data_IF_524088133695
#
_entry.id   IF_524088133695
#
_cell.length_a   1.000
_cell.length_b   1.000
_cell.length_c   1.000
_cell.angle_alpha   90.00
_cell.angle_beta   90.00
_cell.angle_gamma   90.00
#
_symmetry.space_group_name_H-M   'P 1'
#
loop_
_entity.id
_entity.type
_entity.pdbx_description
1 polymer ?
#
# COMPACT_ATOMS: atom_id res chain seq x y z
N UNK A 1 -6.06 -4.03 -9.79
CA UNK A 1 -6.92 -3.64 -8.70
C UNK A 1 -8.34 -4.59 -7.99
N UNK A 2 -7.94 -5.03 -6.64
CA UNK A 2 -9.32 -4.96 -6.08
C UNK A 2 -10.03 -4.66 -5.17
N UNK A 3 -11.55 -4.62 -5.24
CA UNK A 3 -12.71 -4.05 -4.67
C UNK A 3 -13.32 -5.10 -4.10
N UNK A 4 -13.58 -4.36 -2.72
CA UNK A 4 -14.49 -5.31 -2.07
C UNK A 4 -15.86 -4.58 -1.68
N UNK A 5 -16.42 -5.00 -1.50
CA UNK A 5 -18.18 -4.56 -1.58
C UNK A 5 -18.68 -5.86 -0.29
N UNK A 6 -19.34 -5.03 0.89
CA UNK A 6 -19.97 -5.80 2.15
C UNK A 6 -21.04 -5.12 2.68
N UNK A 7 -22.18 -5.17 2.95
CA UNK A 7 -23.26 -5.27 2.92
C UNK A 7 -24.61 -6.06 3.22
N UNK A 8 -25.04 -6.75 3.94
CA UNK A 8 -26.14 -7.24 4.45
C UNK A 8 -27.35 -7.16 3.32
N UNK A 9 -27.80 -5.98 2.81
CA UNK A 9 -28.96 -6.02 1.99
C UNK A 9 -28.36 -5.63 0.42
N UNK A 10 -28.51 -6.73 -0.09
CA UNK A 10 -28.07 -6.90 -1.80
C UNK A 10 -28.58 -5.61 -2.99
N UNK A 11 -29.65 -4.80 -2.19
CA UNK A 11 -29.67 -3.83 -2.94
C UNK A 11 -28.60 -2.93 -2.92
N UNK A 12 -27.89 -2.56 -2.02
CA UNK A 12 -26.64 -1.54 -1.97
C UNK A 12 -25.75 -2.40 -2.61
N UNK A 13 -25.31 -4.01 -2.33
CA UNK A 13 -24.54 -4.42 -3.16
C UNK A 13 -24.13 -4.21 -4.49
N UNK A 14 -25.37 -4.73 -4.84
CA UNK A 14 -25.59 -4.55 -6.43
C UNK A 14 -25.83 -2.75 -7.12
N UNK A 15 -25.88 -1.61 -6.53
CA UNK A 15 -25.65 -0.48 -6.58
C UNK A 15 -24.45 -0.17 -6.54
N UNK A 16 -23.84 -0.62 -5.62
CA UNK A 16 -22.01 0.46 -5.68
C UNK A 16 -21.56 -0.60 -6.77
N UNK A 17 -21.77 -2.08 -7.10
CA UNK A 17 -20.97 -2.67 -8.09
C UNK A 17 -21.44 -2.38 -9.46
N UNK A 18 -22.65 -1.79 -9.28
CA UNK A 18 -23.12 -1.08 -10.97
C UNK A 18 -22.53 0.15 -10.58
N UNK A 19 -22.24 1.09 -9.43
CA UNK A 19 -21.63 2.34 -9.48
C UNK A 19 -19.81 2.12 -9.90
N UNK A 20 -18.95 0.93 -9.84
CA UNK A 20 -17.92 0.68 -9.70
C UNK A 20 -17.93 -0.04 -11.25
N UNK A 21 -17.86 -0.50 -11.73
CA UNK A 21 -18.36 -0.88 -12.58
C UNK A 21 -18.44 0.27 -13.77
N UNK A 22 -19.29 0.81 -13.63
CA UNK A 22 -19.64 2.73 -14.83
C UNK A 22 -18.50 3.24 -14.38
N UNK A 23 -17.82 3.34 -13.00
CA UNK A 23 -16.49 4.27 -13.10
C UNK A 23 -15.57 3.47 -13.67
N UNK A 24 -15.29 1.91 -13.65
CA UNK A 24 -13.92 1.71 -14.35
C UNK A 24 -14.40 1.94 -15.62
N UNK A 25 -15.53 1.68 -16.22
CA UNK A 25 -15.63 1.43 -17.66
C UNK A 25 -15.11 3.17 -18.14
N UNK A 26 -15.91 3.76 -17.69
CA UNK A 26 -15.66 5.31 -17.95
C UNK A 26 -13.77 5.65 -18.19
N UNK A 27 -13.21 4.92 -17.32
CA UNK A 27 -12.21 5.33 -17.09
C UNK A 27 -10.82 4.18 -18.29
N UNK A 28 -11.70 3.29 -18.35
CA UNK A 28 -11.19 2.50 -19.50
C UNK A 28 -10.63 1.20 -18.72
N UNK A 29 -10.45 1.00 -17.73
CA UNK A 29 -9.83 0.13 -16.67
C UNK A 29 -10.69 -0.88 -16.61
N UNK A 30 -9.59 -1.92 -16.75
CA UNK A 30 -10.58 -3.37 -17.60
C UNK A 30 -9.47 -4.73 -16.59
N UNK A 31 -8.93 -4.39 -15.91
CA UNK A 31 -8.13 -5.23 -14.93
C UNK A 31 -8.71 -5.16 -13.77
N UNK A 32 -9.54 -5.30 -13.21
CA UNK A 32 -9.94 -5.05 -11.61
C UNK A 32 -10.87 -6.29 -11.35
N UNK A 33 -10.89 -6.98 -10.17
CA UNK A 33 -11.44 -7.83 -9.83
C UNK A 33 -12.81 -7.09 -8.20
N UNK A 34 -13.99 -7.33 -8.32
CA UNK A 34 -15.05 -6.98 -7.48
C UNK A 34 -15.38 -8.44 -6.42
N UNK A 35 -15.07 -8.78 -5.19
CA UNK A 35 -15.53 -9.49 -4.00
C UNK A 35 -16.60 -8.62 -3.36
N UNK A 36 -18.03 -9.72 -3.55
CA UNK A 36 -18.97 -9.49 -2.51
C UNK A 36 -19.23 -10.01 -1.49
N UNK A 37 -19.55 -9.78 -0.15
CA UNK A 37 -19.74 -10.21 0.80
C UNK A 37 -21.07 -9.79 1.46
N UNK A 38 -21.77 -10.64 2.40
CA UNK A 38 -22.94 -9.74 3.20
C UNK A 38 -23.18 -10.02 4.09
N UNK A 39 -21.62 -10.39 4.83
CA UNK A 39 -21.54 -10.52 6.29
C UNK A 39 -19.75 -9.94 6.65
N UNK A 40 -20.08 -9.07 7.92
CA UNK A 40 -18.51 -8.96 8.06
C UNK A 40 -17.55 -9.76 8.25
N UNK A 41 -18.03 -10.82 8.81
CA UNK A 41 -17.44 -12.08 8.96
C UNK A 41 -16.86 -12.77 7.75
N UNK A 42 -16.94 -12.85 6.87
CA UNK A 42 -16.52 -13.01 5.62
C UNK A 42 -16.06 -12.10 4.74
N UNK A 43 -15.97 -11.18 5.27
CA UNK A 43 -15.45 -9.90 4.50
C UNK A 43 -13.85 -9.69 5.14
N UNK A 44 -14.03 -10.12 6.68
CA UNK A 44 -12.84 -10.15 7.64
C UNK A 44 -11.94 -11.55 6.86
N UNK A 45 -12.53 -12.55 6.72
CA UNK A 45 -11.68 -13.65 6.22
C UNK A 45 -10.72 -13.77 4.95
N UNK A 46 -11.28 -12.50 4.28
CA UNK A 46 -10.62 -12.49 3.27
C UNK A 46 -9.43 -12.07 2.94
N UNK A 47 -7.93 -13.07 2.26
CA UNK A 47 -6.66 -12.70 2.42
C UNK A 47 -5.85 -12.38 1.24
N UNK A 48 -6.77 -11.91 0.54
CA UNK A 48 -6.33 -10.97 -0.99
C UNK A 48 -5.93 -9.41 -0.54
N UNK A 49 -5.02 -9.20 -0.86
CA UNK A 49 -4.69 -7.76 -1.11
C UNK A 49 -6.02 -6.37 -1.86
N UNK A 50 -7.10 -6.29 -0.88
CA UNK A 50 -7.94 -5.75 -0.87
C UNK A 50 -7.58 -3.89 -0.96
N UNK A 51 -7.59 -3.17 -2.51
CA UNK A 51 -7.22 -1.61 -2.34
C UNK A 51 -8.10 -0.59 -2.23
N UNK A 52 -9.79 -1.24 -2.16
CA UNK A 52 -10.49 -0.39 -1.92
C UNK A 52 -11.89 -1.01 -1.52
N UNK A 53 -12.43 -0.74 -0.09
CA UNK A 53 -13.27 -1.43 0.26
C UNK A 53 -14.78 -0.60 0.96
N UNK A 54 -15.80 -1.12 -0.06
CA UNK A 54 -16.86 -0.32 1.03
C UNK A 54 -17.62 -1.34 1.71
N UNK A 55 -18.04 -1.08 2.73
CA UNK A 55 -18.44 -1.54 4.16
C UNK A 55 -19.62 -1.05 4.72
N UNK A 56 -20.85 -1.72 5.04
CA UNK A 56 -22.06 -1.05 5.94
C UNK A 56 -21.21 -1.58 7.11
N UNK A 57 -21.82 -0.36 7.74
CA UNK A 57 -21.59 -0.83 9.46
C UNK A 57 -22.60 -1.71 10.43
N UNK A 58 -24.24 -1.81 9.84
CA UNK A 58 -24.81 -2.59 10.47
C UNK A 58 -25.07 -3.72 9.90
N UNK A 59 -24.58 -4.77 10.22
CA UNK A 59 -24.57 -5.64 9.71
C UNK A 59 -24.25 -7.15 10.66
N UNK A 60 -25.06 -8.12 10.61
CA UNK A 60 -24.63 -9.51 11.83
C UNK A 60 -23.36 -9.87 11.93
N UNK A 61 -22.90 -9.76 13.18
CA UNK A 61 -21.61 -10.96 13.21
C UNK A 61 -20.78 -9.11 13.38
N UNK A 62 -19.17 -9.53 12.83
CA UNK A 62 -18.48 -8.23 12.74
C UNK A 62 -18.95 -7.20 11.92
N UNK A 63 -18.49 -5.61 12.62
CA UNK A 63 -19.01 -5.14 11.82
C UNK A 63 -18.62 -4.42 10.84
N UNK A 64 -18.75 -3.44 9.85
CA UNK A 64 -17.70 -2.80 9.14
C UNK A 64 -16.59 -1.98 9.11
N UNK A 65 -16.26 -1.53 10.26
CA UNK A 65 -15.50 -0.67 11.35
C UNK A 65 -14.36 -1.99 11.31
N UNK A 66 -15.02 -3.23 11.88
CA UNK A 66 -13.93 -4.07 12.56
C UNK A 66 -13.66 -4.94 11.29
N UNK A 67 -14.14 -5.42 10.34
CA UNK A 67 -14.37 -5.83 9.25
C UNK A 67 -12.71 -5.00 8.41
N UNK A 68 -12.95 -3.74 8.51
CA UNK A 68 -12.04 -2.60 7.69
C UNK A 68 -10.57 -3.05 8.38
N UNK A 69 -10.73 -3.01 9.35
CA UNK A 69 -9.15 -2.91 10.45
C UNK A 69 -8.80 -4.09 9.96
N UNK A 70 -9.49 -5.37 9.85
CA UNK A 70 -8.60 -7.02 9.56
C UNK A 70 -8.46 -6.71 7.89
N UNK A 71 -9.13 -6.02 7.06
CA UNK A 71 -8.53 -6.11 5.75
C UNK A 71 -7.49 -5.18 5.47
N UNK A 72 -6.65 -4.29 6.59
CA UNK A 72 -5.87 -3.24 6.56
C UNK A 72 -4.87 -4.21 7.10
N UNK A 73 -4.69 -5.62 7.89
CA UNK A 73 -3.30 -6.40 8.20
C UNK A 73 -3.42 -6.77 6.56
N UNK A 74 -3.74 -7.04 6.19
CA UNK A 74 -3.53 -7.42 4.37
C UNK A 74 -2.94 -6.29 3.72
N UNK A 75 -3.27 -5.11 3.87
CA UNK A 75 -3.27 -4.23 2.88
C UNK A 75 -3.20 -2.48 4.03
N UNK A 76 -2.22 -2.19 4.37
CA UNK A 76 -2.12 -1.13 4.95
C UNK A 76 -2.74 -0.17 3.97
N UNK A 77 -2.60 -0.01 2.77
CA UNK A 77 -2.97 1.33 2.19
C UNK A 77 -4.32 0.99 1.61
N UNK A 78 -4.99 -0.01 2.55
CA UNK A 78 -6.18 0.21 1.75
C UNK A 78 -7.59 1.07 1.65
N UNK A 79 -8.47 1.45 0.70
CA UNK A 79 -8.84 2.80 0.94
C UNK A 79 -10.30 2.49 1.42
N UNK A 80 -10.90 2.61 2.56
CA UNK A 80 -11.66 2.17 3.06
C UNK A 80 -12.95 3.11 3.05
N UNK A 81 -14.37 2.79 2.50
CA UNK A 81 -15.64 3.61 2.50
C UNK A 81 -16.27 2.70 3.54
N UNK A 82 -17.04 4.00 4.31
CA UNK A 82 -17.62 3.18 5.17
C UNK A 82 -19.41 3.90 4.87
N UNK A 83 -20.16 3.24 4.48
CA UNK A 83 -21.71 2.91 4.31
C UNK A 83 -22.51 2.97 4.95
N UNK A 84 -23.42 3.83 5.61
CA UNK A 84 -24.38 2.95 6.61
C UNK A 84 -25.79 4.02 6.85
N UNK A 85 -26.52 3.63 7.03
CA UNK A 85 -28.05 4.43 7.37
C UNK A 85 -27.96 5.67 8.88
N UNK A 86 -26.55 4.89 9.96
CA UNK A 86 -26.66 5.44 11.15
C UNK A 86 -25.24 6.23 11.43
N UNK A 87 -25.45 7.39 12.06
CA UNK A 87 -24.47 8.68 12.09
C UNK A 87 -23.22 8.33 13.13
N UNK A 88 -23.81 7.64 14.36
CA UNK A 88 -23.61 7.75 15.49
C UNK A 88 -22.04 6.79 15.71
N UNK A 89 -21.69 6.28 14.58
CA UNK A 89 -20.42 5.43 14.07
C UNK A 89 -18.99 6.45 13.55
N UNK A 90 -19.36 7.71 13.74
CA UNK A 90 -18.40 8.76 12.61
C UNK A 90 -17.13 8.63 13.62
N UNK A 91 -17.57 8.96 14.95
CA UNK A 91 -16.10 9.12 15.51
C UNK A 91 -15.23 7.15 15.51
N UNK A 92 -15.36 6.20 15.45
CA UNK A 92 -14.83 5.04 15.77
C UNK A 92 -14.34 5.31 14.53
N UNK A 93 -14.74 5.51 13.02
CA UNK A 93 -14.44 5.08 11.77
C UNK A 93 -13.71 6.69 11.38
N UNK A 94 -13.33 7.25 11.88
CA UNK A 94 -12.17 8.43 12.54
C UNK A 94 -11.25 7.84 12.63
N UNK A 95 -10.99 7.40 13.40
CA UNK A 95 -9.64 6.69 14.68
C UNK A 95 -9.36 5.74 13.61
N UNK A 96 -10.18 5.04 12.88
CA UNK A 96 -9.59 3.68 12.08
C UNK A 96 -8.90 4.14 10.19
N UNK A 97 -9.24 5.30 10.71
CA UNK A 97 -8.66 6.19 9.32
C UNK A 97 -9.23 6.09 8.26
N UNK A 98 -10.79 6.09 8.22
CA UNK A 98 -11.40 5.58 7.21
C UNK A 98 -11.34 6.72 6.24
N UNK A 99 -11.24 7.02 5.25
CA UNK A 99 -11.00 7.40 3.96
C UNK A 99 -12.38 8.36 3.65
N UNK A 100 -13.49 7.42 3.28
CA UNK A 100 -14.69 8.42 3.52
C UNK A 100 -16.01 7.36 4.33
N UNK A 101 -16.82 8.29 4.93
CA UNK A 101 -18.43 7.96 5.50
C UNK A 101 -19.18 8.22 4.28
N UNK A 102 -20.09 7.40 4.04
CA UNK A 102 -21.20 8.02 3.59
C UNK A 102 -22.52 7.44 4.15
N UNK A 103 -23.76 8.20 3.77
CA UNK A 103 -24.97 8.10 4.44
C UNK A 103 -25.52 7.07 2.91
N UNK A 104 -26.21 6.34 3.59
CA UNK A 104 -27.67 5.32 2.49
C UNK A 104 -28.40 6.80 2.80
N UNK A 105 -29.26 6.89 1.59
CA UNK A 105 -29.35 6.44 0.43
C UNK A 105 -27.99 6.93 -0.49
N UNK A 106 -27.61 6.10 -0.71
CA UNK A 106 -26.57 6.41 -1.72
C UNK A 106 -26.78 7.40 -3.44
N UNK A 107 -25.92 8.68 -3.21
CA UNK A 107 -26.18 9.30 -4.49
C UNK A 107 -24.62 8.82 -5.18
N UNK A 108 -25.65 8.53 -6.67
CA UNK A 108 -24.19 8.24 -7.71
C UNK A 108 -22.46 9.34 -7.68
N UNK A 109 -23.22 10.90 -7.60
CA UNK A 109 -21.75 11.73 -7.91
C UNK A 109 -21.04 11.73 -6.79
N UNK A 110 -21.74 11.30 -5.22
CA UNK A 110 -20.81 11.07 -4.14
C UNK A 110 -19.86 9.84 -4.10
N UNK A 111 -20.68 8.94 -5.01
CA UNK A 111 -19.70 7.22 -4.72
C UNK A 111 -19.15 7.56 -6.33
N UNK A 112 -18.79 8.13 -7.13
CA UNK A 112 -18.03 8.60 -8.23
C UNK A 112 -16.98 9.45 -7.83
N UNK A 113 -17.12 10.37 -6.93
CA UNK A 113 -16.04 11.41 -6.51
C UNK A 113 -15.40 10.65 -5.72
N UNK A 114 -15.70 10.12 -5.17
CA UNK A 114 -15.30 9.13 -4.10
C UNK A 114 -14.03 7.77 -4.76
N UNK A 115 -14.78 7.44 -5.59
CA UNK A 115 -13.85 6.44 -6.63
C UNK A 115 -12.76 7.33 -7.08
N UNK A 116 -12.60 8.44 -8.15
CA UNK A 116 -12.12 8.75 -8.49
C UNK A 116 -10.72 9.01 -7.51
N UNK A 117 -11.02 9.86 -6.10
CA UNK A 117 -9.79 9.98 -5.06
C UNK A 117 -9.34 9.16 -4.74
N UNK A 118 -10.16 7.64 -4.80
CA UNK A 118 -9.34 6.73 -4.14
C UNK A 118 -8.60 5.84 -5.35
N UNK A 119 -8.99 6.30 -6.61
CA UNK A 119 -8.46 5.57 -7.44
C UNK A 119 -6.87 6.55 -7.25
N UNK A 120 -6.85 7.81 -7.07
CA UNK A 120 -5.62 8.31 -7.21
C UNK A 120 -4.81 7.95 -5.69
N UNK A 121 -5.50 7.83 -4.81
CA UNK A 121 -4.41 7.29 -3.67
C UNK A 121 -3.64 5.49 -4.11
N UNK A 122 -4.49 4.76 -4.70
CA UNK A 122 -4.55 3.67 -4.59
C UNK A 122 -3.09 3.58 -5.69
N UNK A 123 -3.42 4.23 -6.80
CA UNK A 123 -2.29 4.54 -8.19
C UNK A 123 -0.75 5.41 -6.89
N UNK A 124 -0.30 6.17 -6.06
CA UNK A 124 0.29 6.57 -5.42
C UNK A 124 1.21 5.37 -4.59
N UNK A 125 0.15 4.56 -4.14
CA UNK A 125 0.84 3.31 -3.33
C UNK A 125 0.77 2.32 -4.53
N UNK A 126 0.41 2.32 -5.66
CA UNK A 126 0.88 0.86 -6.32
C UNK A 126 2.48 0.78 -6.20
N UNK A 127 2.95 -0.23 -6.15
CA UNK A 127 4.32 -0.67 -6.19
C UNK A 127 4.79 -0.14 -7.47
N UNK A 128 5.94 0.30 -7.33
CA UNK A 128 6.70 0.49 -9.08
C UNK A 128 6.96 -0.31 -9.52
N UNK A 129 7.00 -0.91 -10.22
CA UNK A 129 7.83 -1.80 -11.36
C UNK A 129 9.35 -1.34 -11.72
N UNK A 130 10.26 -2.04 -11.61
CA UNK A 130 11.75 -1.98 -11.73
C UNK A 130 12.80 -3.12 -12.81
N UNK A 131 13.18 -2.81 -13.62
CA UNK A 131 13.99 -3.66 -14.45
C UNK A 131 15.07 -4.13 -14.45
N UNK A 132 15.36 -4.95 -13.68
CA UNK A 132 16.73 -5.70 -13.61
C UNK A 132 17.39 -6.28 -14.69
N UNK A 133 18.29 -5.47 -15.41
CA UNK A 133 19.20 -6.48 -16.69
C UNK A 133 20.71 -7.04 -15.89
N UNK A 134 20.79 -8.15 -16.18
CA UNK A 134 22.14 -8.99 -16.32
C UNK A 134 22.48 -9.55 -17.15
N UNK A 135 23.60 -9.61 -17.54
CA UNK A 135 24.23 -10.91 -18.11
C UNK A 135 22.83 -11.02 -19.82
N UNK A 136 22.36 -10.01 -20.02
CA UNK A 136 21.22 -10.04 -20.99
C UNK A 136 19.76 -10.73 -21.15
N UNK A 137 19.46 -11.01 -19.37
CA UNK A 137 18.20 -11.37 -18.96
C UNK A 137 17.78 -10.20 -18.82
N UNK A 138 16.61 -9.86 -18.39
CA UNK A 138 15.61 -9.16 -18.18
C UNK A 138 14.58 -9.59 -17.06
N UNK A 139 14.78 -8.93 -15.74
CA UNK A 139 14.13 -9.31 -14.64
C UNK A 139 13.13 -8.21 -14.05
N UNK A 140 11.73 -8.47 -14.16
CA UNK A 140 10.76 -6.92 -13.39
C UNK A 140 10.08 -7.70 -12.22
N UNK A 141 10.71 -6.54 -11.32
CA UNK A 141 10.57 -6.66 -10.04
C UNK A 141 9.38 -5.63 -9.50
N UNK A 142 8.75 -6.17 -8.66
CA UNK A 142 8.27 -4.83 -7.85
C UNK A 142 9.22 -4.17 -6.57
N UNK A 143 9.54 -1.99 -6.47
CA UNK A 143 10.05 -2.05 -5.72
C UNK A 143 10.08 -2.10 -4.53
N UNK A 144 8.53 -2.82 -3.69
CA UNK A 144 8.56 -3.12 -2.59
C UNK A 144 8.77 -4.89 -1.43
N UNK A 145 9.56 -5.31 -3.31
CA UNK A 145 10.05 -6.33 -2.68
C UNK A 145 11.99 -6.20 -2.07
N UNK A 146 12.21 -5.45 -3.19
CA UNK A 146 13.69 -4.61 -2.39
C UNK A 146 13.73 -4.40 -1.14
N UNK A 147 14.77 -4.78 -0.62
CA UNK A 147 15.08 -4.75 1.14
C UNK A 147 16.27 -3.50 0.99
N UNK A 148 16.88 -3.91 0.17
CA UNK A 148 18.51 -3.34 -0.08
C UNK A 148 19.09 -2.91 -1.27
N UNK A 149 20.00 -2.43 -2.32
CA UNK A 149 20.59 -2.67 -3.19
C UNK A 149 22.34 -2.13 -2.44
N UNK A 150 22.87 -3.08 -2.40
CA UNK A 150 24.52 -3.01 -2.41
C UNK A 150 25.37 -3.08 -2.93
N UNK A 151 26.62 -2.44 -3.43
CA UNK A 151 27.72 -2.18 -4.06
C UNK A 151 28.72 -2.81 -3.94
N UNK A 152 29.17 -3.68 -4.22
CA UNK A 152 30.30 -4.87 -3.71
C UNK A 152 31.14 -5.19 -5.29
N UNK A 153 32.70 -4.52 -5.37
CA UNK A 153 33.05 -5.54 -6.35
C UNK A 153 32.81 -4.76 -8.01
N UNK A 154 32.46 -3.83 -8.19
CA UNK A 154 31.75 -2.90 -9.79
C UNK A 154 30.17 -3.95 -9.94
N UNK A 155 29.65 -4.47 -9.30
CA UNK A 155 28.44 -4.87 -9.08
C UNK A 155 27.53 -4.83 -8.35
N UNK A 156 26.38 -4.56 -8.53
CA UNK A 156 24.65 -4.24 -7.24
C UNK A 156 24.39 -5.35 -6.98
N UNK A 157 24.08 -5.63 -6.01
CA UNK A 157 23.40 -6.64 -5.32
C UNK A 157 22.07 -6.29 -4.96
N UNK A 158 21.17 -6.67 -5.59
CA UNK A 158 19.50 -6.01 -5.08
C UNK A 158 19.29 -7.45 -4.23
N UNK A 159 18.58 -6.97 -2.65
CA UNK A 159 18.13 -7.86 -2.05
C UNK A 159 16.86 -7.71 -2.14
N UNK A 160 16.16 -8.93 -2.58
CA UNK A 160 14.85 -9.14 -2.03
C UNK A 160 13.97 -9.90 -0.88
N UNK A 161 13.02 -9.92 -0.51
CA UNK A 161 12.50 -11.09 0.32
C UNK A 161 12.40 -12.57 0.33
N UNK A 162 12.65 -12.97 -0.78
CA UNK A 162 12.60 -14.07 -1.49
C UNK A 162 14.23 -14.82 -1.86
N UNK A 163 14.86 -13.57 -3.18
CA UNK A 163 15.56 -14.18 -3.57
C UNK A 163 16.98 -12.41 -4.44
N UNK A 164 17.86 -12.84 -4.54
CA UNK A 164 19.03 -11.78 -4.95
C UNK A 164 19.40 -11.78 -6.07
N UNK A 165 19.20 -10.24 -6.49
CA UNK A 165 19.37 -10.22 -8.14
C UNK A 165 21.33 -9.41 -8.32
N UNK A 166 21.60 -9.46 -9.15
CA UNK A 166 22.82 -9.02 -9.71
C UNK A 166 22.17 -7.77 -11.33
N UNK A 167 23.06 -6.59 -10.45
CA UNK A 167 22.99 -5.52 -12.06
C UNK A 167 24.34 -4.83 -11.76
N UNK A 168 24.68 -4.35 -13.36
CA UNK A 168 25.97 -3.18 -13.78
C UNK A 168 25.23 -1.94 -13.69
N UNK A 169 24.15 -1.48 -13.33
CA UNK A 169 24.01 -0.28 -13.15
C UNK A 169 24.41 0.37 -12.12
N UNK A 170 25.30 1.77 -12.11
CA UNK A 170 25.52 2.33 -11.24
C UNK A 170 24.24 2.48 -9.50
N UNK A 171 24.80 2.83 -9.04
CA UNK A 171 23.91 3.39 -7.53
C UNK A 171 23.07 4.54 -7.85
N UNK A 172 23.75 5.35 -8.39
CA UNK A 172 23.07 6.90 -9.20
C UNK A 172 21.88 6.76 -9.70
N UNK A 173 21.92 4.92 -10.90
CA UNK A 173 21.21 4.83 -11.75
C UNK A 173 19.65 4.18 -10.60
N UNK A 174 20.47 3.38 -10.07
CA UNK A 174 18.65 3.06 -8.97
C UNK A 174 18.38 4.45 -8.04
N UNK A 175 19.14 5.27 -7.68
CA UNK A 175 18.56 6.20 -6.90
C UNK A 175 17.39 6.89 -7.56
N UNK A 176 17.40 7.22 -8.86
CA UNK A 176 17.12 8.08 -9.85
C UNK A 176 15.57 7.22 -10.57
N UNK A 177 15.78 5.98 -9.90
CA UNK A 177 14.55 4.93 -10.85
C UNK A 177 13.71 4.10 -9.22
N UNK A 178 14.32 4.15 -7.95
CA UNK A 178 13.38 3.50 -7.11
C UNK A 178 12.68 5.10 -6.55
N UNK A 179 11.84 5.15 -5.80
CA UNK A 179 10.61 5.85 -5.23
C UNK A 179 11.28 6.77 -4.46
N UNK A 180 12.25 7.45 -4.24
CA UNK A 180 12.65 8.51 -3.56
C UNK A 180 12.00 8.53 -2.19
N UNK A 181 10.55 8.49 -1.77
CA UNK A 181 10.27 8.55 -0.77
C UNK A 181 10.19 7.31 0.17
N UNK A 182 10.56 5.96 -0.27
CA UNK A 182 10.74 4.70 -0.14
C UNK A 182 12.18 4.68 0.19
N UNK A 183 13.01 4.91 -0.40
CA UNK A 183 14.59 4.92 -0.26
C UNK A 183 15.47 5.85 -0.63
N UNK A 184 16.45 5.22 0.54
CA UNK A 184 17.51 5.98 1.01
C UNK A 184 19.03 5.48 0.87
N UNK A 185 19.95 6.67 0.16
CA UNK A 185 21.08 6.22 -0.06
C UNK A 185 22.25 6.49 1.45
N UNK A 186 22.02 5.33 2.26
CA UNK A 186 22.92 5.23 3.79
C UNK A 186 23.84 6.10 3.46
N UNK A 187 25.21 5.37 2.44
CA UNK A 187 26.44 5.33 2.53
C UNK A 187 27.07 5.25 1.10
N UNK A 188 27.95 5.65 0.71
CA UNK A 188 28.65 5.92 -0.76
C UNK A 188 28.19 4.44 -1.04
N UNK A 189 27.84 3.34 -0.72
CA UNK A 189 27.24 1.58 -1.27
C UNK A 189 26.63 1.12 -0.90
N UNK A 190 25.64 2.02 -0.25
CA UNK A 190 24.46 1.20 0.06
C UNK A 190 22.84 1.96 -0.11
N UNK A 191 21.86 1.61 -0.53
CA UNK A 191 20.87 1.79 -0.83
C UNK A 191 19.72 0.74 -0.11
N UNK A 192 18.79 2.07 1.35
CA UNK A 192 17.79 1.30 1.83
C UNK A 192 16.15 1.43 1.55
N UNK A 193 15.56 0.12 1.74
CA UNK A 193 14.30 0.33 1.95
C UNK A 193 13.76 1.21 3.12
N UNK A 194 13.25 2.17 3.41
CA UNK A 194 12.60 2.62 4.70
C UNK A 194 11.66 1.88 5.70
N UNK A 195 10.79 1.17 4.34
CA UNK A 195 9.65 0.13 5.20
C UNK A 195 10.23 -0.94 5.70
N UNK A 196 11.35 -1.73 5.28
CA UNK A 196 12.39 -2.34 5.75
C UNK A 196 13.14 -2.42 6.99
N UNK A 197 13.06 -0.93 7.69
CA UNK A 197 13.58 -0.86 8.76
C UNK A 197 13.01 -0.95 10.00
N UNK A 198 13.67 -1.75 10.50
CA UNK A 198 13.53 -2.30 12.22
C UNK A 198 13.92 -1.67 13.39
N UNK A 199 15.23 -1.35 13.33
CA UNK A 199 15.79 -0.34 14.20
C UNK A 199 16.68 0.59 13.71
N UNK A 200 16.96 1.98 13.96
CA UNK A 200 17.81 2.27 13.70
C UNK A 200 18.80 3.02 14.98
N UNK A 201 20.27 3.94 14.70
CA UNK A 201 20.89 4.48 15.52
C UNK A 201 21.64 5.85 14.90
N UNK A 202 22.03 6.68 15.46
CA UNK A 202 22.64 7.65 14.87
C UNK A 202 23.69 7.64 13.49
N UNK A 203 24.65 6.11 13.89
CA UNK A 203 25.30 5.40 13.11
C UNK A 203 24.77 4.08 12.45
N UNK A 204 24.01 3.75 12.73
CA UNK A 204 23.18 2.22 11.86
C UNK A 204 21.91 1.81 11.25
N UNK A 205 22.03 0.90 10.60
CA UNK A 205 20.47 0.75 10.59
C UNK A 205 20.39 -0.96 10.64
N UNK A 206 18.96 -1.41 10.76
CA UNK A 206 18.53 -2.82 10.79
C UNK A 206 18.03 -2.88 10.10
N UNK A 207 17.85 -3.86 9.25
CA UNK A 207 16.70 -4.30 7.84
C UNK A 207 16.08 -5.32 8.05
N UNK A 208 14.97 -5.91 8.01
CA UNK A 208 13.90 -6.85 8.18
C UNK A 208 14.55 -7.46 6.80
N UNK A 209 15.54 -9.01 7.40
CA UNK A 209 16.38 -10.15 6.47
C UNK A 209 17.53 -9.61 6.29
N UNK A 210 17.83 -8.68 7.21
CA UNK A 210 19.60 -8.48 7.28
C UNK A 210 20.08 -9.08 8.35
N UNK A 211 21.12 -9.85 9.03
CA UNK A 211 21.55 -10.17 10.04
C UNK A 211 22.74 -9.02 10.38
N UNK A 212 23.29 -8.25 9.26
CA UNK A 212 24.22 -7.09 9.70
C UNK A 212 23.80 -5.96 9.77
N UNK A 213 23.70 -5.16 10.65
CA UNK A 213 23.52 -3.63 10.65
C UNK A 213 24.30 -3.11 9.60
N UNK A 214 23.94 -2.02 8.68
CA UNK A 214 24.56 -1.10 7.50
C UNK A 214 24.39 -0.05 8.38
N UNK A 215 25.90 0.84 8.15
CA UNK A 215 26.47 1.64 9.09
C UNK A 215 25.92 3.14 7.93
N UNK A 216 25.58 4.06 8.64
CA UNK A 216 24.93 5.38 8.23
C UNK A 216 26.51 6.13 8.06
N UNK A 217 26.35 6.88 6.92
CA UNK A 217 27.87 7.62 6.61
C UNK A 217 27.41 8.89 7.73
N UNK A 218 28.60 9.53 7.71
CA UNK A 218 28.49 10.88 8.43
C UNK A 218 27.26 12.08 8.41
N UNK A 219 27.04 12.18 7.15
CA UNK A 219 26.86 13.16 6.26
C UNK A 219 25.59 12.89 5.82
N UNK A 220 24.91 11.66 6.20
CA UNK A 220 24.09 11.14 6.07
C UNK A 220 22.64 11.21 6.87
N UNK A 221 23.45 11.19 8.39
CA UNK A 221 22.66 10.71 9.48
C UNK A 221 21.53 11.67 9.44
N UNK A 222 21.84 13.01 9.63
CA UNK A 222 20.78 14.01 9.65
C UNK A 222 19.52 13.85 8.48
N UNK A 223 19.85 13.90 7.60
CA UNK A 223 18.68 13.32 6.70
C UNK A 223 18.18 12.45 6.72
N UNK A 224 19.05 11.14 6.94
CA UNK A 224 18.28 9.78 6.98
C UNK A 224 17.05 9.78 8.16
N UNK A 225 17.31 10.32 9.95
CA UNK A 225 16.23 10.43 10.77
C UNK A 225 15.39 10.95 9.78
N UNK A 226 15.40 12.05 9.43
CA UNK A 226 14.55 13.08 9.35
C UNK A 226 13.92 12.74 8.18
N UNK A 227 14.21 12.03 7.48
CA UNK A 227 13.30 11.22 6.00
C UNK A 227 12.42 9.88 7.10
N UNK A 228 13.34 9.47 8.20
CA UNK A 228 12.52 8.41 8.54
C UNK A 228 11.54 8.31 9.69
N UNK A 229 11.32 9.52 10.09
CA UNK A 229 10.82 10.85 10.77
C UNK A 229 9.32 11.13 10.19
N UNK A 230 9.56 11.50 9.20
CA UNK A 230 8.91 11.72 8.17
C UNK A 230 7.93 11.10 7.66
N UNK A 231 8.61 9.62 7.14
CA UNK A 231 7.55 8.35 6.67
C UNK A 231 6.89 8.08 7.61
N UNK A 232 7.22 8.14 9.39
CA UNK A 232 6.39 7.35 10.12
C UNK A 232 5.22 8.39 10.47
N UNK A 233 5.10 9.95 10.31
CA UNK A 233 4.21 10.55 10.43
C UNK A 233 3.52 10.80 8.87
N UNK A 234 3.75 10.13 8.09
CA UNK A 234 3.17 9.81 6.83
C UNK A 234 2.06 9.00 7.18
N UNK A 235 2.17 7.64 8.04
CA UNK A 235 1.58 6.38 8.27
C UNK A 235 0.31 6.58 9.25
N UNK A 236 0.54 7.42 10.33
CA UNK A 236 -0.38 8.28 10.66
C UNK A 236 -1.50 9.06 10.07
#
# INVERSE_FOLDING_TARGET
>A
MNILICDDDKLYVDMIRKYVDEFFAEHKITDYNVYEYNSGDEAAKNTDKIDIAFLDVEMQGINGIEAGRCLRNNNKHIVLFIITSYMGYLDDAMDEGVFRYINKPLERPVIMRGLQKALLLCSKHQSKKVNIEYNGNNTIIEQDSIIYIESLVRKRYIRTDTESYTSLKSLSYWQNVLDEDKFFLVNKSCIVNIDRVVRFTDKRVELKGREEPIDISREKRTDFKQKILLYLAGQE
#
